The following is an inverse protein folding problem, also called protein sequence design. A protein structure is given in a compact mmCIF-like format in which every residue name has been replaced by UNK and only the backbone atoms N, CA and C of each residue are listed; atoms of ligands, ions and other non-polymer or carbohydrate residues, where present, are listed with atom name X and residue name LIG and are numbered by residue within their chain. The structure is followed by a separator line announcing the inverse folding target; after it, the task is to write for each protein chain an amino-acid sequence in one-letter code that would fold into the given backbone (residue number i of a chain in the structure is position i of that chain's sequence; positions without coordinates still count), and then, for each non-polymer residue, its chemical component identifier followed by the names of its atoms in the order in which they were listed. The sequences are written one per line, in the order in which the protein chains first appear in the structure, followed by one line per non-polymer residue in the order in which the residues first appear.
data_IF_704408941170
#
_entry.id   IF_704408941170
#
_cell.length_a   1.000
_cell.length_b   1.000
_cell.length_c   1.000
_cell.angle_alpha   90.00
_cell.angle_beta   90.00
_cell.angle_gamma   90.00
#
_symmetry.space_group_name_H-M   'P 1'
#
loop_
_entity.id
_entity.type
_entity.pdbx_description
1 polymer ?
#
# COMPACT_ATOMS: atom_id res chain seq x y z
N UNK A 1 2.39 -6.55 22.07
CA UNK A 1 2.07 -7.27 21.07
C UNK A 1 1.08 -7.51 21.09
N UNK A 2 0.12 -6.95 19.43
CA UNK A 2 -0.89 -7.31 19.12
C UNK A 2 -1.08 -9.04 18.73
N UNK A 3 -2.33 -9.58 19.19
CA UNK A 3 -2.71 -10.87 18.94
C UNK A 3 -3.15 -10.39 18.00
N UNK A 4 -2.75 -11.84 17.01
CA UNK A 4 -3.26 -11.63 15.35
C UNK A 4 -5.12 -12.38 16.09
N UNK A 5 -6.26 -11.68 15.25
CA UNK A 5 -7.75 -11.71 15.50
C UNK A 5 -8.11 -12.82 14.88
N UNK A 6 -8.98 -13.35 15.67
CA UNK A 6 -9.78 -14.79 15.21
C UNK A 6 -10.63 -14.08 13.84
N UNK A 7 -10.60 -14.89 12.84
CA UNK A 7 -12.37 -14.77 12.09
C UNK A 7 -13.32 -14.62 12.79
N UNK A 8 -14.00 -13.42 12.64
CA UNK A 8 -15.68 -13.38 13.06
C UNK A 8 -16.52 -14.27 12.58
N UNK A 9 -17.29 -15.06 13.31
CA UNK A 9 -18.45 -16.19 13.19
C UNK A 9 -18.98 -15.79 12.09
N UNK A 10 -19.69 -16.51 11.00
CA UNK A 10 -20.37 -16.00 9.83
C UNK A 10 -21.82 -15.47 9.85
N UNK A 11 -22.75 -15.21 10.88
CA UNK A 11 -23.99 -15.24 11.58
C UNK A 11 -24.83 -14.41 10.67
N UNK A 12 -23.66 -13.39 10.87
CA UNK A 12 -24.37 -11.80 10.66
C UNK A 12 -23.29 -11.05 9.40
N UNK A 13 -22.40 -11.80 9.17
CA UNK A 13 -21.38 -11.12 8.62
C UNK A 13 -22.11 -11.64 6.66
N UNK A 14 -21.77 -10.18 5.71
CA UNK A 14 -21.81 -10.39 4.37
C UNK A 14 -23.88 -10.68 3.90
N UNK A 15 -24.69 -10.18 4.82
CA UNK A 15 -25.86 -9.89 4.75
C UNK A 15 -26.65 -9.10 3.50
N UNK A 16 -26.94 -9.76 2.76
CA UNK A 16 -27.09 -9.97 1.39
C UNK A 16 -26.59 -9.97 0.32
N UNK A 17 -24.96 -10.82 0.43
CA UNK A 17 -24.24 -10.81 -0.56
C UNK A 17 -23.84 -12.37 -0.33
N UNK A 18 -24.86 -13.40 -0.87
CA UNK A 18 -24.17 -14.72 -0.58
C UNK A 18 -22.75 -14.75 -0.93
N UNK A 19 -22.60 -14.36 -2.36
CA UNK A 19 -20.86 -14.73 -2.72
C UNK A 19 -19.87 -14.48 -2.06
N UNK A 20 -19.91 -13.87 -1.31
CA UNK A 20 -18.93 -13.04 -0.17
C UNK A 20 -19.27 -14.26 1.21
N UNK A 21 -20.57 -14.30 1.23
CA UNK A 21 -21.05 -15.60 2.89
C UNK A 21 -20.30 -16.93 2.45
N UNK A 22 -20.54 -17.14 0.93
CA UNK A 22 -19.66 -18.53 0.57
C UNK A 22 -18.94 -18.78 0.97
N UNK A 23 -18.11 -17.83 -0.26
CA UNK A 23 -16.01 -17.61 0.21
C UNK A 23 -16.12 -17.77 1.67
N UNK A 24 -16.23 -16.81 2.56
CA UNK A 24 -16.05 -16.82 3.97
C UNK A 24 -16.14 -17.94 4.53
N UNK A 25 -17.33 -19.03 4.48
CA UNK A 25 -17.98 -20.03 4.55
C UNK A 25 -16.57 -21.55 4.40
N UNK A 26 -16.08 -21.33 3.29
CA UNK A 26 -14.79 -22.09 3.17
C UNK A 26 -13.75 -21.90 3.67
N UNK A 27 -13.48 -20.57 4.40
CA UNK A 27 -12.67 -19.84 5.02
C UNK A 27 -12.51 -20.49 6.72
N UNK A 28 -13.99 -20.59 7.37
CA UNK A 28 -13.31 -20.72 8.81
C UNK A 28 -13.19 -22.12 9.32
N UNK A 29 -12.96 -23.12 8.43
CA UNK A 29 -12.59 -24.66 8.95
C UNK A 29 -11.28 -24.88 8.82
N UNK A 30 -11.03 -23.89 7.97
CA UNK A 30 -9.18 -24.19 7.44
C UNK A 30 -8.42 -23.09 8.68
N UNK A 31 -8.90 -22.09 8.99
CA UNK A 31 -8.42 -21.28 10.00
C UNK A 31 -7.15 -21.70 10.87
N UNK A 32 -7.62 -22.95 11.69
CA UNK A 32 -6.67 -23.02 12.65
C UNK A 32 -5.74 -24.09 12.07
N UNK A 33 -5.64 -24.31 10.76
CA UNK A 33 -4.80 -25.44 9.82
C UNK A 33 -3.70 -24.60 9.46
N UNK A 34 -4.03 -23.41 8.74
CA UNK A 34 -3.27 -22.11 8.20
C UNK A 34 -3.67 -20.72 9.03
N UNK A 35 -3.85 -20.03 9.75
CA UNK A 35 -4.31 -19.38 10.45
C UNK A 35 -3.64 -17.85 9.63
N UNK A 36 -2.87 -17.60 9.62
CA UNK A 36 -2.17 -16.26 9.27
C UNK A 36 -2.83 -15.89 7.65
N UNK A 37 -2.61 -17.00 6.58
CA UNK A 37 -2.94 -16.87 5.30
C UNK A 37 -4.70 -16.66 5.41
N UNK A 38 -5.27 -17.69 6.14
CA UNK A 38 -6.44 -17.74 6.04
C UNK A 38 -7.17 -16.38 6.73
N UNK A 39 -6.93 -16.19 7.21
CA UNK A 39 -7.12 -14.59 8.03
C UNK A 39 -6.80 -13.66 6.92
N UNK A 40 -5.68 -13.40 6.73
CA UNK A 40 -5.51 -12.41 5.63
C UNK A 40 -6.64 -12.58 4.32
N UNK A 41 -7.14 -13.95 3.63
CA UNK A 41 -8.17 -13.88 2.66
C UNK A 41 -9.64 -13.70 3.47
N UNK A 42 -10.08 -13.68 4.79
CA UNK A 42 -11.13 -13.41 5.53
C UNK A 42 -11.23 -12.21 5.91
N UNK A 43 -10.05 -11.16 6.01
CA UNK A 43 -10.07 -9.91 6.28
C UNK A 43 -10.33 -9.00 5.36
N UNK A 44 -9.30 -9.81 4.12
CA UNK A 44 -9.65 -8.79 2.73
C UNK A 44 -11.34 -9.07 2.20
N UNK A 45 -12.23 -9.84 2.43
CA UNK A 45 -13.16 -9.98 2.04
C UNK A 45 -13.92 -8.89 3.27
N UNK A 46 -13.84 -9.09 4.60
CA UNK A 46 -14.39 -8.08 5.44
C UNK A 46 -14.25 -6.19 5.30
N UNK A 47 -12.75 -6.02 4.98
CA UNK A 47 -12.10 -5.22 4.59
C UNK A 47 -12.48 -4.31 3.38
N UNK A 48 -12.90 -4.92 2.57
CA UNK A 48 -13.43 -4.49 1.04
C UNK A 48 -13.78 -3.13 1.55
N UNK A 49 -12.89 -2.54 0.33
CA UNK A 49 -13.32 -0.82 0.18
C UNK A 49 -14.96 -0.66 -0.53
N UNK A 50 -15.34 -1.91 -1.38
CA UNK A 50 -16.57 -1.64 -2.14
C UNK A 50 -16.96 -2.92 -1.89
N UNK A 51 -18.28 -3.06 -2.54
CA UNK A 51 -19.18 -4.60 -2.42
C UNK A 51 -18.75 -5.14 -4.38
N UNK A 52 -18.26 -4.50 -5.13
CA UNK A 52 -17.35 -4.96 -6.52
C UNK A 52 -16.56 -5.58 -6.12
N UNK A 53 -15.43 -4.89 -4.90
CA UNK A 53 -14.28 -5.39 -4.77
C UNK A 53 -14.09 -6.86 -3.92
N UNK A 54 -15.43 -6.74 -2.78
CA UNK A 54 -15.37 -7.98 -2.05
C UNK A 54 -16.13 -8.85 -2.89
N UNK A 55 -16.56 -8.91 -3.86
CA UNK A 55 -16.93 -10.14 -5.34
C UNK A 55 -15.79 -10.24 -5.60
N UNK A 56 -15.24 -9.44 -6.00
CA UNK A 56 -13.93 -9.91 -6.74
C UNK A 56 -13.09 -10.76 -5.68
N UNK A 57 -12.97 -10.71 -4.91
CA UNK A 57 -11.91 -11.57 -3.44
C UNK A 57 -12.44 -12.94 -3.55
N UNK A 58 -13.86 -12.64 -3.20
CA UNK A 58 -15.07 -13.63 -2.90
C UNK A 58 -15.05 -14.80 -4.12
N UNK A 59 -14.85 -13.75 -5.43
CA UNK A 59 -14.87 -14.61 -6.69
C UNK A 59 -13.42 -15.46 -6.84
N UNK A 60 -12.43 -15.03 -6.40
CA UNK A 60 -11.20 -15.65 -5.88
C UNK A 60 -10.98 -17.24 -5.44
N UNK A 61 -11.40 -16.82 -4.45
CA UNK A 61 -11.60 -17.98 -3.06
C UNK A 61 -12.57 -19.31 -3.94
N UNK A 62 -13.60 -18.42 -4.28
CA UNK A 62 -15.17 -19.97 -4.59
C UNK A 62 -14.56 -20.04 -5.99
N UNK A 63 -13.72 -19.79 -6.64
CA UNK A 63 -12.70 -20.82 -7.76
C UNK A 63 -11.71 -21.79 -7.29
N UNK A 64 -11.65 -21.56 -6.14
CA UNK A 64 -10.94 -23.17 -5.76
C UNK A 64 -11.42 -23.71 -5.73
N UNK A 65 -10.77 -25.06 -6.24
CA UNK A 65 -11.52 -26.38 -6.52
C UNK A 65 -11.20 -27.22 -5.15
N UNK A 66 -10.08 -26.73 -4.07
CA UNK A 66 -9.52 -27.54 -3.40
C UNK A 66 -9.52 -26.66 -2.41
N UNK A 67 -9.48 -27.46 -0.93
CA UNK A 67 -8.78 -26.55 0.46
C UNK A 67 -7.34 -26.06 0.38
N UNK A 68 -6.41 -27.08 -0.46
CA UNK A 68 -4.87 -26.66 -0.77
C UNK A 68 -4.75 -25.27 -2.03
N UNK A 69 -5.89 -25.04 -2.38
CA UNK A 69 -6.03 -24.09 -3.74
C UNK A 69 -6.20 -22.61 -2.67
N UNK A 70 -7.06 -22.84 -1.74
CA UNK A 70 -7.63 -21.71 -0.97
C UNK A 70 -6.22 -21.19 -0.33
N UNK A 71 -5.65 -22.17 0.48
CA UNK A 71 -4.09 -21.97 1.68
C UNK A 71 -3.03 -21.45 0.75
N UNK A 72 -2.98 -21.86 -0.62
CA UNK A 72 -2.03 -21.29 -1.53
C UNK A 72 -2.28 -20.12 -2.39
N UNK A 73 -3.43 -19.66 -2.52
CA UNK A 73 -4.35 -18.46 -2.54
C UNK A 73 -3.82 -16.87 -1.54
N UNK A 74 -4.38 -17.61 -0.48
CA UNK A 74 -3.23 -16.73 1.17
C UNK A 74 -2.34 -16.94 1.10
N UNK A 75 -1.47 -17.50 0.50
CA UNK A 75 -0.08 -17.81 0.49
C UNK A 75 0.25 -16.78 -0.47
N UNK A 76 -0.16 -16.66 -1.50
CA UNK A 76 0.00 -15.44 -2.84
C UNK A 76 -0.10 -14.42 -2.08
N UNK A 77 -1.15 -14.16 -1.49
CA UNK A 77 -1.35 -12.24 -0.69
C UNK A 77 -0.40 -12.51 0.15
N UNK A 78 0.00 -13.14 1.49
CA UNK A 78 0.88 -12.82 2.25
C UNK A 78 2.48 -12.67 1.52
N UNK A 79 2.60 -13.41 0.76
CA UNK A 79 3.80 -13.03 0.08
C UNK A 79 3.90 -11.99 -1.07
N UNK A 80 2.63 -11.69 -1.58
CA UNK A 80 2.82 -10.57 -1.78
C UNK A 80 3.06 -8.97 -0.90
N UNK A 81 2.72 -9.27 0.43
CA UNK A 81 3.18 -7.92 1.37
C UNK A 81 4.40 -8.36 1.98
N UNK A 82 4.97 -9.42 1.81
CA UNK A 82 6.79 -9.51 2.47
C UNK A 82 7.18 -9.14 0.75
N UNK A 83 7.09 -8.85 -0.29
CA UNK A 83 8.00 -8.22 -1.47
C UNK A 83 7.53 -6.62 -1.07
N UNK A 84 6.05 -6.15 -0.95
CA UNK A 84 5.54 -4.75 -0.63
C UNK A 84 6.82 -4.19 0.09
N UNK A 85 6.73 -4.62 1.60
CA UNK A 85 7.49 -4.45 3.39
C UNK A 85 9.01 -4.66 2.71
N UNK A 86 9.37 -5.85 2.08
CA UNK A 86 10.90 -5.86 1.43
C UNK A 86 11.50 -4.68 0.66
N UNK A 87 10.39 -4.22 -0.33
CA UNK A 87 10.74 -2.70 -0.98
C UNK A 87 11.07 -1.53 -0.43
N UNK A 88 9.82 -1.79 0.53
CA UNK A 88 9.94 -0.37 1.55
C UNK A 88 11.40 -0.66 2.59
N UNK A 89 11.59 -1.50 2.81
CA UNK A 89 13.03 -1.21 3.68
C UNK A 89 14.74 -1.47 2.98
N UNK A 90 14.20 -1.84 1.67
CA UNK A 90 15.54 -1.45 0.72
C UNK A 90 16.38 0.21 1.09
N UNK A 91 17.60 0.08 1.25
CA UNK A 91 17.84 1.46 1.63
C UNK A 91 17.47 2.61 0.62
N UNK A 92 17.15 3.06 1.00
CA UNK A 92 17.14 4.84 0.14
C UNK A 92 18.05 4.96 -0.94
N UNK A 93 18.32 4.01 -1.71
CA UNK A 93 18.80 4.49 -3.01
C UNK A 93 17.58 6.29 -3.39
N UNK A 94 18.81 6.99 -4.34
CA UNK A 94 17.99 8.22 -4.34
C UNK A 94 16.73 7.93 -4.96
N UNK A 95 15.63 8.69 -4.78
CA UNK A 95 14.09 8.70 -5.26
C UNK A 95 14.35 8.94 -6.70
N UNK A 96 14.83 7.00 -7.70
CA UNK A 96 15.18 6.95 -9.05
C UNK A 96 14.84 5.48 -8.52
N UNK A 97 14.17 5.25 -10.08
CA UNK A 97 13.57 4.08 -10.94
C UNK A 97 14.80 3.13 -10.49
N UNK A 98 14.42 1.67 -9.89
CA UNK A 98 15.54 0.51 -9.54
C UNK A 98 15.22 -0.06 -10.95
N UNK A 99 16.62 -0.71 -11.12
CA UNK A 99 16.97 -1.25 -11.94
C UNK A 99 16.62 -0.65 -13.74
N UNK A 100 18.23 -0.11 -13.90
CA UNK A 100 18.25 0.69 -15.40
C UNK A 100 18.88 -0.35 -16.45
N UNK A 101 18.51 -2.03 -16.14
CA UNK A 101 19.31 -2.76 -17.32
C UNK A 101 18.36 -2.54 -18.60
N UNK A 102 17.01 -2.07 -18.38
CA UNK A 102 16.07 -2.15 -19.52
C UNK A 102 15.05 -1.25 -20.09
N UNK A 103 14.98 -0.21 -19.67
CA UNK A 103 14.00 1.35 -19.46
C UNK A 103 14.97 2.14 -21.14
N UNK A 104 13.84 2.14 -21.80
CA UNK A 104 14.63 2.90 -23.04
C UNK A 104 14.32 5.12 -22.25
N UNK A 105 15.98 5.10 -22.86
CA UNK A 105 16.14 6.25 -21.89
C UNK A 105 15.45 7.89 -21.99
N UNK A 106 14.36 7.62 -23.00
CA UNK A 106 13.22 8.48 -23.33
C UNK A 106 12.22 8.88 -22.83
N UNK A 107 11.63 7.15 -22.40
CA UNK A 107 11.24 7.03 -21.15
C UNK A 107 10.95 7.27 -19.80
N UNK A 108 12.71 7.29 -19.64
CA UNK A 108 12.91 7.55 -18.36
C UNK A 108 12.67 8.87 -17.84
N UNK A 109 13.04 9.58 -18.85
CA UNK A 109 13.51 11.40 -18.76
C UNK A 109 11.84 11.77 -18.69
N UNK A 110 10.73 10.94 -19.38
CA UNK A 110 9.41 11.63 -19.45
C UNK A 110 9.22 11.27 -18.24
N UNK A 111 9.50 10.12 -17.79
CA UNK A 111 8.98 9.76 -16.05
C UNK A 111 9.42 10.51 -14.77
N UNK A 112 10.69 11.12 -14.96
CA UNK A 112 11.08 11.86 -14.02
C UNK A 112 10.70 13.48 -14.37
N UNK A 113 10.17 13.76 -15.36
CA UNK A 113 9.50 15.11 -15.52
C UNK A 113 8.19 14.79 -15.25
N UNK A 114 7.57 14.03 -15.37
CA UNK A 114 6.35 13.77 -14.98
C UNK A 114 6.50 14.05 -13.17
N UNK A 115 6.91 13.13 -12.63
CA UNK A 115 7.13 13.37 -11.39
C UNK A 115 8.00 14.64 -10.52
N UNK A 116 8.46 15.22 -11.11
CA UNK A 116 9.09 16.23 -11.05
C UNK A 116 7.99 17.53 -10.81
N UNK A 117 6.99 17.71 -12.44
CA UNK A 117 5.81 18.21 -12.11
C UNK A 117 4.75 17.99 -11.03
N UNK A 118 4.52 16.60 -10.88
CA UNK A 118 3.09 16.13 -10.15
C UNK A 118 3.76 16.44 -8.57
N UNK A 119 5.07 16.72 -7.92
CA UNK A 119 5.99 17.25 -6.91
C UNK A 119 5.19 18.58 -7.01
N UNK A 120 5.74 19.69 -7.63
CA UNK A 120 5.39 20.52 -7.98
C UNK A 120 3.83 21.26 -7.69
N UNK A 121 3.32 20.77 -8.92
CA UNK A 121 1.25 20.62 -8.57
C UNK A 121 1.20 20.67 -6.70
N UNK A 122 1.50 19.30 -6.78
CA UNK A 122 0.67 18.50 -5.26
C UNK A 122 1.28 19.78 -4.01
N UNK A 123 1.99 20.09 -3.99
CA UNK A 123 3.05 21.46 -3.28
C UNK A 123 1.81 22.69 -3.62
N UNK A 124 1.30 22.97 -4.66
CA UNK A 124 0.71 24.20 -4.65
C UNK A 124 -0.68 23.76 -4.11
N UNK A 125 -1.05 22.53 -4.29
CA UNK A 125 -2.73 22.40 -4.28
C UNK A 125 -2.80 21.96 -2.74
N UNK A 126 -1.41 21.84 -2.02
CA UNK A 126 -0.93 21.45 -0.57
C UNK A 126 -1.03 22.74 -0.07
N UNK A 127 -0.95 24.04 -0.26
CA UNK A 127 -0.31 25.50 0.25
C UNK A 127 1.10 25.03 0.92
N UNK A 128 1.67 24.34 -0.12
CA UNK A 128 2.93 24.15 0.65
C UNK A 128 3.52 23.28 1.91
N UNK A 129 2.22 22.50 1.90
CA UNK A 129 2.62 21.57 3.73
C UNK A 129 2.02 20.25 3.32
N UNK A 130 2.35 19.54 4.43
CA UNK A 130 1.77 18.38 4.66
C UNK A 130 0.60 18.42 4.72
N UNK A 131 0.04 17.60 4.21
CA UNK A 131 -1.67 17.48 3.92
C UNK A 131 -2.34 16.52 5.37
N UNK A 132 -1.42 16.17 6.20
CA UNK A 132 -1.82 15.43 7.37
C UNK A 132 -0.78 16.33 8.81
N UNK A 133 0.24 16.71 8.75
CA UNK A 133 0.69 17.45 9.71
C UNK A 133 0.45 18.97 10.12
N UNK A 134 0.35 19.11 8.67
CA UNK A 134 0.43 21.03 8.40
C UNK A 134 1.50 21.90 8.49
N UNK A 135 2.80 20.55 8.74
CA UNK A 135 4.02 21.06 8.48
C UNK A 135 4.20 21.72 7.27
N UNK A 136 5.42 22.94 7.20
CA UNK A 136 5.64 24.10 5.68
C UNK A 136 6.83 22.88 5.37
N UNK A 137 6.86 22.74 4.11
CA UNK A 137 7.54 22.45 2.85
C UNK A 137 8.75 23.31 3.29
N UNK A 138 10.35 22.28 3.84
CA UNK A 138 11.64 23.60 3.95
C UNK A 138 11.96 24.01 2.43
N UNK A 139 11.96 23.42 1.76
CA UNK A 139 12.15 23.53 0.22
C UNK A 139 11.54 25.02 -0.29
N UNK A 140 10.30 24.79 -0.35
CA UNK A 140 9.41 26.02 -0.51
C UNK A 140 9.82 27.24 0.30
N UNK A 141 9.71 27.23 1.59
CA UNK A 141 10.26 28.00 2.57
C UNK A 141 11.44 28.75 2.42
N UNK A 142 12.09 28.27 1.36
CA UNK A 142 13.83 28.79 1.14
C UNK A 142 13.84 29.15 -0.23
N UNK A 143 12.69 28.88 -0.97
CA UNK A 143 12.63 29.49 -2.50
C UNK A 143 11.49 30.94 -2.31
N UNK A 144 10.38 30.78 -1.75
CA UNK A 144 9.31 31.77 -1.53
C UNK A 144 9.08 32.97 -0.25
N UNK A 145 9.30 33.77 -0.93
CA UNK A 145 9.74 35.03 0.17
C UNK A 145 8.36 35.06 0.85
N UNK A 146 7.14 35.07 0.30
CA UNK A 146 5.97 35.22 1.15
C UNK A 146 5.54 34.09 2.17
N UNK A 147 6.63 32.86 1.69
CA UNK A 147 6.00 31.59 2.65
C UNK A 147 7.16 32.10 3.73
N UNK A 148 8.11 32.07 3.61
CA UNK A 148 9.01 32.64 4.61
C UNK A 148 8.21 33.60 5.57
N UNK A 149 8.12 34.75 4.69
CA UNK A 149 7.35 35.60 5.88
C UNK A 149 6.10 35.13 6.93
N UNK A 150 5.43 34.31 6.38
CA UNK A 150 3.77 33.56 6.76
C UNK A 150 4.67 32.74 8.28
N UNK A 151 5.42 31.60 8.10
CA UNK A 151 6.39 30.89 8.80
C UNK A 151 6.48 31.34 9.90
N UNK A 152 7.67 32.79 9.48
CA UNK A 152 8.37 34.10 10.87
C UNK A 152 6.69 34.27 11.73
N UNK A 153 5.97 34.73 10.84
CA UNK A 153 4.84 34.79 11.38
C UNK A 153 4.17 34.53 12.96
N UNK A 154 4.20 33.25 12.24
CA UNK A 154 3.04 32.09 12.67
C UNK A 154 3.84 30.95 13.18
N UNK A 155 4.99 31.20 13.40
CA UNK A 155 6.29 29.93 14.03
C UNK A 155 5.85 28.84 13.43
N UNK A 156 5.00 28.73 12.26
CA UNK A 156 4.73 27.83 11.73
C UNK A 156 6.12 26.75 11.44
N UNK A 157 5.52 25.27 11.86
CA UNK A 157 6.71 24.51 12.07
C UNK A 157 7.14 23.75 10.40
N UNK A 158 8.63 24.10 10.21
CA UNK A 158 9.30 23.64 8.95
C UNK A 158 9.52 22.33 9.09
N UNK A 159 9.34 21.46 7.65
CA UNK A 159 10.60 20.00 7.97
C UNK A 159 10.30 19.92 6.59
N UNK A 160 11.37 18.55 5.81
CA UNK A 160 11.20 18.59 4.41
C UNK A 160 9.87 17.19 4.45
N UNK A 161 9.09 18.04 2.84
CA UNK A 161 8.22 17.26 2.19
C UNK A 161 8.48 16.70 1.25
N UNK A 162 7.70 15.85 0.97
CA UNK A 162 8.13 14.45 -0.15
C UNK A 162 6.32 14.47 -1.02
N UNK A 163 6.71 14.37 -1.91
CA UNK A 163 5.58 13.43 -3.06
C UNK A 163 5.23 12.25 -2.79
N UNK A 164 3.64 11.67 -2.12
CA UNK A 164 3.70 10.45 -1.73
C UNK A 164 2.93 9.97 -2.91
N UNK A 165 2.77 8.95 -3.74
CA UNK A 165 2.14 8.67 -4.23
C UNK A 165 1.44 7.40 -3.41
N UNK A 166 -0.25 6.78 -3.28
CA UNK A 166 -0.68 6.42 -2.77
C UNK A 166 -0.57 4.86 -3.26
N UNK A 167 -0.46 4.80 -4.74
CA UNK A 167 0.23 3.42 -5.35
C UNK A 167 1.34 3.81 -5.60
N UNK A 168 2.81 3.60 -5.24
CA UNK A 168 3.99 3.47 -6.70
C UNK A 168 3.83 2.54 -7.63
N UNK A 169 3.51 2.88 -8.84
CA UNK A 169 3.19 2.42 -10.00
C UNK A 169 5.21 1.94 -10.62
N UNK A 170 5.11 1.45 -11.68
CA UNK A 170 6.45 0.51 -12.02
C UNK A 170 6.12 1.93 -13.17
N UNK A 171 7.40 2.45 -13.86
CA UNK A 171 7.40 2.60 -15.00
C UNK A 171 8.31 1.63 -16.13
N UNK A 172 7.97 1.13 -16.85
CA UNK A 172 8.54 -0.05 -17.69
C UNK A 172 7.48 -1.42 -18.51
N UNK A 173 6.96 -1.23 -18.68
CA UNK A 173 6.61 -2.38 -20.16
C UNK A 173 5.55 -2.16 -21.07
N UNK A 174 5.19 -1.31 -22.04
CA UNK A 174 4.23 -1.45 -22.89
C UNK A 174 4.17 -3.37 -23.13
N UNK A 175 3.23 -4.16 -23.24
CA UNK A 175 2.42 -5.03 -23.07
C UNK A 175 1.41 -5.43 -22.44
N UNK A 176 0.84 -5.93 -23.64
CA UNK A 176 -0.77 -6.51 -23.26
C UNK A 176 -1.03 -7.71 -21.93
N UNK A 177 -0.10 -8.06 -21.64
CA UNK A 177 -0.02 -9.64 -20.73
C UNK A 177 0.24 -9.35 -19.19
N UNK A 178 -0.45 -8.03 -18.75
CA UNK A 178 -0.46 -8.46 -17.30
C UNK A 178 -1.54 -9.26 -16.78
N UNK A 179 -2.59 -10.05 -17.67
CA UNK A 179 -3.45 -10.68 -16.77
C UNK A 179 -3.02 -12.18 -16.94
N UNK A 180 -1.90 -12.45 -17.51
CA UNK A 180 -0.58 -13.81 -17.41
C UNK A 180 -0.09 -13.75 -16.46
N UNK A 181 0.09 -12.48 -15.85
CA UNK A 181 1.32 -12.40 -14.47
C UNK A 181 0.64 -12.19 -12.79
N UNK A 182 -0.79 -12.24 -13.26
CA UNK A 182 -1.46 -12.74 -11.97
C UNK A 182 -1.35 -14.89 -11.71
N UNK A 183 -1.21 -15.07 -13.11
CA UNK A 183 -1.00 -16.50 -12.99
C UNK A 183 0.13 -17.02 -12.39
N UNK A 184 1.78 -16.28 -12.52
CA UNK A 184 2.98 -16.41 -11.99
C UNK A 184 3.98 -16.11 -11.24
N UNK A 185 3.91 -14.74 -10.45
CA UNK A 185 3.98 -14.71 -9.10
C UNK A 185 4.07 -13.29 -8.40
N UNK A 186 3.94 -13.53 -7.05
CA UNK A 186 3.05 -12.03 -6.90
C UNK A 186 4.17 -11.17 -6.85
N UNK A 187 3.23 -9.64 -7.31
CA UNK A 187 4.53 -8.73 -8.23
C UNK A 187 4.11 -7.19 -7.19
N UNK A 188 4.50 -6.98 -6.32
CA UNK A 188 3.79 -5.31 -5.47
C UNK A 188 3.29 -4.32 -6.25
N UNK A 189 3.18 -4.31 -7.79
CA UNK A 189 2.41 -3.43 -8.80
C UNK A 189 1.33 -4.24 -8.89
N UNK A 190 0.63 -5.48 -8.35
CA UNK A 190 -1.18 -5.98 -8.20
C UNK A 190 -1.60 -5.14 -7.24
N UNK A 191 -0.98 -4.67 -6.08
CA UNK A 191 -1.22 -4.47 -4.92
C UNK A 191 -2.63 -3.59 -4.83
N UNK A 192 -2.93 -3.01 -6.42
CA UNK A 192 -3.80 -1.53 -6.62
C UNK A 192 -4.92 -2.48 -6.86
N UNK A 193 -4.62 -3.71 -7.33
CA UNK A 193 -5.48 -4.83 -8.34
C UNK A 193 -6.78 -5.97 -7.37
N UNK A 194 -5.67 -5.90 -6.19
CA UNK A 194 -6.15 -6.88 -5.23
C UNK A 194 -7.69 -6.64 -5.08
N UNK A 195 -8.36 -5.69 -5.11
CA UNK A 195 -9.68 -5.59 -4.69
C UNK A 195 -10.73 -5.38 -6.03
N UNK A 196 -10.07 -5.89 -7.26
CA UNK A 196 -10.72 -5.28 -8.74
C UNK A 196 -11.05 -4.24 -8.85
N UNK A 197 -10.93 -2.90 -7.93
CA UNK A 197 -11.75 -2.13 -8.03
C UNK A 197 -11.11 -0.56 -8.87
N UNK A 198 -10.27 -1.07 -8.90
CA UNK A 198 -8.80 -0.01 -10.07
C UNK A 198 -8.77 -0.65 -11.26
N UNK A 199 -8.89 -0.50 -12.29
CA UNK A 199 -8.45 -0.83 -13.92
C UNK A 199 -6.64 -0.48 -13.69
N UNK A 200 -6.24 -1.25 -14.91
CA UNK A 200 -4.87 -1.44 -15.04
C UNK A 200 -4.02 -0.16 -15.35
N UNK A 201 -5.44 0.18 -16.42
CA UNK A 201 -5.40 1.89 -17.50
C UNK A 201 -4.97 2.99 -16.17
N UNK A 202 -5.56 2.78 -15.32
CA UNK A 202 -5.78 3.89 -14.10
C UNK A 202 -4.29 4.43 -13.73
N UNK A 203 -3.42 3.38 -13.88
CA UNK A 203 -2.11 3.61 -12.65
C UNK A 203 -0.86 3.34 -13.86
N UNK A 204 -0.98 3.51 -15.00
CA UNK A 204 -0.27 2.63 -16.03
C UNK A 204 0.85 4.28 -16.70
N UNK A 205 1.65 3.97 -16.71
CA UNK A 205 2.58 5.25 -16.97
C UNK A 205 2.60 6.65 -16.10
N UNK A 206 2.27 7.90 -17.04
CA UNK A 206 2.70 8.92 -16.84
C UNK A 206 1.35 9.12 -16.16
N UNK A 207 -0.02 8.16 -15.92
CA UNK A 207 -0.97 8.53 -15.07
C UNK A 207 -0.50 8.08 -13.27
N UNK A 208 0.25 7.17 -13.30
CA UNK A 208 1.23 7.10 -11.78
C UNK A 208 1.35 8.62 -11.09
N UNK A 209 1.60 9.29 -11.86
CA UNK A 209 2.13 10.73 -11.33
C UNK A 209 0.46 11.76 -11.50
N UNK A 210 -0.63 11.09 -11.81
CA UNK A 210 -1.61 11.80 -11.41
C UNK A 210 -1.94 12.55 -9.74
N UNK A 211 -2.29 13.57 -9.80
CA UNK A 211 -2.55 14.50 -8.72
C UNK A 211 -3.74 13.38 -7.72
N UNK A 212 -4.34 12.73 -8.44
CA UNK A 212 -5.29 12.15 -7.61
C UNK A 212 -4.60 11.02 -7.04
N UNK A 213 -3.67 10.30 -7.24
CA UNK A 213 -2.86 9.42 -6.50
C UNK A 213 -1.17 10.09 -5.86
N UNK A 214 -1.46 11.14 -5.43
CA UNK A 214 -0.53 12.28 -4.66
C UNK A 214 -0.85 12.65 -3.64
N UNK A 215 -0.09 12.73 -2.75
CA UNK A 215 -0.28 13.16 -1.38
C UNK A 215 1.23 14.12 -1.46
N UNK A 216 1.02 15.46 -0.39
CA UNK A 216 2.39 15.97 0.17
C UNK A 216 2.18 15.34 1.91
N UNK A 217 3.62 14.79 2.22
CA UNK A 217 3.68 14.39 3.28
C UNK A 217 5.06 14.85 3.83
N UNK A 218 5.37 15.15 5.11
CA UNK A 218 6.41 15.16 5.88
C UNK A 218 7.04 13.82 6.17
N UNK A 219 8.46 13.97 5.92
CA UNK A 219 9.13 12.56 4.99
C UNK A 219 8.92 11.39 6.80
N UNK A 220 8.62 11.75 7.73
CA UNK A 220 8.12 10.62 8.64
C UNK A 220 6.91 10.24 8.56
N UNK A 221 5.83 11.33 8.37
CA UNK A 221 4.68 10.56 8.23
C UNK A 221 4.24 9.97 6.92
N UNK A 222 5.40 10.02 5.76
CA UNK A 222 5.64 9.25 4.52
C UNK A 222 5.46 7.58 4.99
N UNK A 223 6.24 7.51 5.36
CA UNK A 223 7.30 6.61 6.05
C UNK A 223 6.29 5.85 6.55
N UNK A 224 5.36 6.17 7.49
CA UNK A 224 3.95 5.60 8.75
C UNK A 224 3.19 4.90 7.45
N UNK A 225 2.87 6.32 6.43
CA UNK A 225 1.82 5.67 5.41
C UNK A 225 2.23 4.45 4.26
N UNK A 226 3.18 4.76 3.98
CA UNK A 226 3.98 3.65 3.20
C UNK A 226 4.27 2.09 3.62
N UNK A 227 3.89 2.77 5.27
CA UNK A 227 4.23 0.88 6.12
C UNK A 227 2.82 0.75 6.65
N UNK A 228 1.51 1.34 6.23
CA UNK A 228 0.53 1.00 6.67
C UNK A 228 0.56 0.94 8.56
N UNK A 229 1.17 1.77 8.73
CA UNK A 229 1.13 2.39 10.16
C UNK A 229 0.31 2.84 10.57
N UNK A 230 -0.35 4.21 9.40
CA UNK A 230 -0.70 5.10 9.44
C UNK A 230 -2.13 4.45 7.88
N UNK A 231 -3.42 4.93 7.78
CA UNK A 231 -4.14 5.20 6.64
C UNK A 231 -5.09 6.26 6.82
N UNK A 232 -6.23 6.48 5.94
CA UNK A 232 -6.95 7.35 5.92
C UNK A 232 -8.65 6.72 5.86
N UNK A 233 -8.89 6.80 6.48
CA UNK A 233 -10.86 5.97 6.84
C UNK A 233 -11.64 7.05 6.43
N UNK A 234 -12.68 7.25 5.57
CA UNK A 234 -13.35 8.67 5.54
C UNK A 234 -14.00 8.46 6.53
N UNK A 235 -15.01 9.68 6.54
CA UNK A 235 -15.46 9.64 7.99
C UNK A 235 -16.98 9.40 7.94
N UNK A 236 -17.51 9.73 6.41
CA UNK A 236 -18.93 9.84 6.27
C UNK A 236 -19.47 10.88 6.18
N UNK A 237 -18.83 11.84 7.33
CA UNK A 237 -19.51 12.93 7.27
C UNK A 237 -19.57 14.57 6.24
N UNK A 238 -18.63 14.20 5.99
CA UNK A 238 -18.10 15.33 5.00
C UNK A 238 -17.26 14.74 3.86
N UNK A 239 -17.06 15.51 1.97
CA UNK A 239 -16.27 15.24 1.24
C UNK A 239 -15.30 15.39 1.90
N UNK A 240 -14.22 14.59 1.03
CA UNK A 240 -12.70 14.59 1.54
C UNK A 240 -12.20 14.72 2.91
N UNK A 241 -12.99 14.83 3.54
CA UNK A 241 -12.73 14.47 5.12
C UNK A 241 -12.04 12.75 5.92
N UNK A 242 -11.32 12.54 6.27
CA UNK A 242 -10.73 11.71 7.05
C UNK A 242 -10.45 11.09 7.81
N UNK A 243 -10.77 10.12 8.74
CA UNK A 243 -10.12 10.06 10.40
C UNK A 243 -8.78 9.22 9.76
N UNK A 244 -7.85 9.59 10.73
CA UNK A 244 -6.15 9.20 10.59
C UNK A 244 -6.38 7.65 11.33
N UNK A 245 -6.86 6.98 11.28
CA UNK A 245 -6.54 5.47 11.69
C UNK A 245 -5.08 5.05 12.14
N UNK A 246 -4.64 4.02 12.74
CA UNK A 246 -3.27 3.89 13.36
C UNK A 246 -3.13 2.19 13.20
N UNK A 247 -2.36 1.57 13.12
CA UNK A 247 -1.95 -0.14 13.15
C UNK A 247 -1.75 0.23 14.75
N UNK A 248 -0.76 1.33 15.47
CA UNK A 248 -0.56 0.90 16.83
C UNK A 248 -0.93 2.70 17.67
N UNK A 249 -1.45 2.98 18.64
CA UNK A 249 -1.61 4.16 19.37
C UNK A 249 -0.38 5.21 19.48
N UNK A 250 1.11 4.52 19.52
CA UNK A 250 2.08 5.22 19.46
C UNK A 250 2.42 5.70 17.48
N UNK A 251 2.07 5.39 16.99
CA UNK A 251 2.14 5.85 15.48
C UNK A 251 1.92 7.16 14.88
N UNK A 252 2.31 7.84 14.98
CA UNK A 252 2.46 9.76 14.60
C UNK A 252 1.60 10.08 15.94
N UNK A 253 1.69 9.97 16.96
CA UNK A 253 1.13 10.27 17.88
C UNK A 253 0.62 12.32 17.74
N UNK A 254 1.70 13.01 17.18
CA UNK A 254 1.71 14.01 16.70
C UNK A 254 0.17 14.35 16.14
N UNK A 255 -0.34 13.95 15.21
CA UNK A 255 -1.12 14.21 14.05
C UNK A 255 -2.39 14.24 14.90
N UNK A 256 -3.43 15.34 13.65
CA UNK A 256 -4.43 15.41 14.30
C UNK A 256 -5.53 13.71 14.06
N UNK A 257 -6.84 13.89 14.51
CA UNK A 257 -7.23 12.80 14.83
C UNK A 257 -8.23 12.57 13.04
N UNK A 258 -8.67 13.89 12.82
CA UNK A 258 -9.50 14.32 11.15
C UNK A 258 -8.49 15.32 10.58
N UNK A 259 -8.72 14.67 9.48
CA UNK A 259 -7.78 15.83 8.59
C UNK A 259 -9.15 15.84 7.19
N UNK A 260 -9.46 17.30 6.74
CA UNK A 260 -10.39 17.94 5.48
C UNK A 260 -9.16 18.20 4.32
N UNK A 261 -9.18 17.40 3.33
CA UNK A 261 -8.31 17.93 2.19
C UNK A 261 -9.06 18.86 1.57
N UNK A 262 -8.09 19.90 1.04
CA UNK A 262 -9.06 20.76 0.21
C UNK A 262 -7.59 21.19 -0.49
N UNK A 263 -7.91 21.89 -1.85
CA UNK A 263 -6.98 22.77 -2.86
C UNK A 263 -7.05 24.04 -2.72
N UNK A 264 -5.77 24.42 -2.77
CA UNK A 264 -5.26 26.12 -3.15
C UNK A 264 -5.49 26.79 -4.50
N UNK A 265 -5.50 25.54 -5.25
CA UNK A 265 -5.97 26.13 -6.39
C UNK A 265 -6.93 25.03 -7.08
N UNK A 266 -8.04 25.85 -7.19
CA UNK A 266 -9.70 25.06 -7.67
C UNK A 266 -9.10 24.23 -8.41
N UNK A 267 -8.54 24.07 -9.91
CA UNK A 267 -7.78 23.77 -10.77
C UNK A 267 -7.17 21.87 -10.55
N UNK A 268 -6.45 21.93 -9.41
CA UNK A 268 -5.75 21.19 -9.31
C UNK A 268 -6.32 19.74 -8.20
N UNK A 269 -6.38 18.52 -8.74
CA UNK A 269 -7.52 17.41 -8.44
C UNK A 269 -6.74 16.95 -7.17
N UNK A 270 -7.45 16.98 -6.11
CA UNK A 270 -7.39 16.21 -4.45
C UNK A 270 -7.27 14.60 -4.61
N UNK A 271 -6.39 14.52 -3.62
CA UNK A 271 -6.17 12.64 -3.59
C UNK A 271 -7.46 12.31 -3.73
N UNK A 272 -7.58 10.65 -4.54
CA UNK A 272 -9.08 10.32 -4.95
C UNK A 272 -9.46 9.38 -3.70
N UNK A 273 -10.38 9.58 -3.22
CA UNK A 273 -11.19 9.02 -2.52
C UNK A 273 -11.05 7.72 -2.76
N UNK A 274 -11.24 6.86 -3.84
CA UNK A 274 -11.21 5.68 -3.80
C UNK A 274 -9.85 4.81 -4.16
N UNK A 275 -8.83 5.18 -4.58
CA UNK A 275 -7.14 5.53 -4.01
C UNK A 275 -7.24 5.04 -2.48
N UNK A 276 -7.52 5.89 -1.48
CA UNK A 276 -6.92 5.85 -0.38
C UNK A 276 -8.12 5.26 -0.15
N UNK A 277 -9.25 4.87 -0.08
CA UNK A 277 -10.13 3.61 0.55
C UNK A 277 -9.56 2.56 0.25
N UNK A 278 -8.86 2.51 -0.68
CA UNK A 278 -8.13 0.46 -1.12
C UNK A 278 -6.99 0.75 -0.64
N UNK A 279 -5.95 1.91 -0.15
CA UNK A 279 -5.57 1.73 0.46
C UNK A 279 -5.32 1.40 2.16
N UNK A 280 -6.54 2.32 2.35
CA UNK A 280 -6.59 1.90 3.68
C UNK A 280 -7.63 0.76 4.10
N UNK A 281 -7.90 0.07 3.20
CA UNK A 281 -8.48 -1.67 3.44
C UNK A 281 -7.20 -2.82 3.51
N UNK A 282 -5.91 -2.05 3.31
CA UNK A 282 -5.02 -3.06 3.69
C UNK A 282 -4.20 -2.80 5.25
N UNK A 283 -4.34 -1.41 5.63
CA UNK A 283 -4.40 -1.22 7.00
C UNK A 283 -4.64 -2.43 8.04
N UNK A 284 -5.87 -2.27 8.40
CA UNK A 284 -6.94 -3.48 9.04
C UNK A 284 -6.14 -5.18 8.90
N UNK A 285 -6.17 -4.99 7.16
CA UNK A 285 -5.74 -6.51 6.86
C UNK A 285 -4.31 -6.94 7.62
N UNK A 286 -3.66 -6.00 7.71
CA UNK A 286 -1.69 -6.08 8.29
C UNK A 286 -2.12 -6.19 10.37
N UNK A 287 -2.97 -4.89 10.49
CA UNK A 287 -3.31 -4.85 11.55
C UNK A 287 -3.78 -6.11 12.39
N UNK A 288 -4.86 -6.91 11.80
CA UNK A 288 -5.44 -7.77 12.54
C UNK A 288 -5.30 -9.23 12.36
N UNK A 289 -4.15 -9.52 11.24
CA UNK A 289 -3.92 -11.01 11.34
C UNK A 289 -2.67 -11.03 12.05
N UNK A 290 -2.05 -9.54 12.09
CA UNK A 290 -0.27 -9.53 12.56
C UNK A 290 0.76 -9.88 11.58
N UNK A 291 0.56 -9.71 10.42
CA UNK A 291 0.91 -9.87 9.17
C UNK A 291 2.52 -9.19 9.21
N UNK A 292 2.07 -7.88 9.96
CA UNK A 292 3.32 -7.11 9.74
C UNK A 292 4.26 -7.48 11.01
N UNK A 293 4.16 -8.61 12.04
CA UNK A 293 5.06 -8.88 12.92
C UNK A 293 5.55 -9.98 12.13
N UNK A 294 4.63 -10.83 11.79
CA UNK A 294 5.41 -12.08 10.69
C UNK A 294 6.20 -11.93 9.85
N UNK A 295 6.47 -10.82 8.65
CA UNK A 295 6.66 -10.20 7.70
C UNK A 295 8.22 -9.42 8.29
N UNK A 296 7.82 -8.66 9.73
CA UNK A 296 9.03 -7.85 9.79
C UNK A 296 10.09 -9.07 10.49
N UNK A 297 10.01 -10.64 10.86
CA UNK A 297 10.51 -11.05 11.36
C UNK A 297 11.30 -12.32 10.11
N UNK A 298 10.52 -12.30 8.50
CA UNK A 298 11.07 -13.34 7.51
C UNK A 298 12.11 -12.20 7.16
N UNK A 299 11.92 -10.77 7.08
CA UNK A 299 13.06 -10.41 6.60
C UNK A 299 14.50 -9.99 7.45
N UNK A 300 13.84 -9.77 8.89
CA UNK A 300 15.14 -9.87 9.30
C UNK A 300 15.96 -11.15 9.26
N UNK A 301 15.04 -12.13 9.50
CA UNK A 301 15.97 -13.53 9.26
C UNK A 301 16.99 -13.19 8.21
N UNK A 302 15.86 -12.84 6.85
CA UNK A 302 16.66 -13.00 5.53
C UNK A 302 17.40 -12.11 5.51
N UNK A 303 17.92 -10.98 6.19
CA UNK A 303 19.05 -10.18 6.32
C UNK A 303 20.30 -10.80 7.05
N UNK A 304 19.78 -11.31 8.15
CA UNK A 304 20.54 -12.48 9.51
C UNK A 304 21.37 -13.71 8.79
N UNK A 305 20.26 -14.58 7.69
CA UNK A 305 20.61 -15.61 6.99
C UNK A 305 21.49 -15.63 5.87
N UNK A 306 21.91 -14.35 5.92
CA UNK A 306 23.30 -13.63 4.69
C UNK A 306 24.65 -14.32 5.90
N UNK A 307 24.38 -14.44 7.06
CA UNK A 307 25.20 -15.25 7.98
C UNK A 307 24.36 -17.05 8.51
N UNK A 308 24.71 -18.08 7.84
CA UNK A 308 23.57 -18.73 7.73
C UNK A 308 23.55 -19.55 9.31
N UNK A 309 22.79 -20.01 9.50
CA UNK A 309 22.86 -20.81 10.96
C UNK A 309 22.69 -22.33 10.34
N UNK A 310 23.89 -23.44 11.14
CA UNK A 310 23.69 -24.57 10.98
C UNK A 310 22.44 -25.80 11.19
N UNK A 311 21.68 -24.83 11.53
CA UNK A 311 20.61 -25.91 12.66
C UNK A 311 18.93 -26.23 11.78
N UNK A 312 19.30 -25.62 9.93
CA UNK A 312 18.69 -26.00 9.27
C UNK A 312 16.96 -25.30 9.33
N UNK A 313 16.63 -24.87 10.48
CA UNK A 313 15.32 -24.10 10.21
C UNK A 313 14.99 -22.73 9.00
N UNK A 314 16.21 -22.58 8.56
CA UNK A 314 15.53 -22.05 6.99
C UNK A 314 14.48 -22.70 5.93
N UNK A 315 14.17 -23.20 6.51
CA UNK A 315 13.68 -24.30 5.00
C UNK A 315 11.91 -23.55 4.65
N UNK A 316 11.20 -23.33 5.48
CA UNK A 316 10.22 -22.43 5.01
C UNK A 316 10.75 -21.35 4.53
N UNK A 317 11.71 -20.69 5.31
CA UNK A 317 12.08 -19.38 4.50
C UNK A 317 12.84 -19.40 3.16
N UNK A 318 13.49 -20.30 2.96
CA UNK A 318 13.60 -20.94 1.41
C UNK A 318 12.58 -21.25 0.50
N UNK A 319 11.86 -21.25 0.39
CA UNK A 319 10.67 -21.59 -0.68
C UNK A 319 9.78 -20.01 -0.98
N UNK A 320 10.00 -19.21 0.43
CA UNK A 320 9.66 -18.02 0.39
C UNK A 320 10.24 -17.11 -0.19
N UNK A 321 11.93 -16.94 -0.39
CA UNK A 321 12.96 -15.96 -1.24
C UNK A 321 12.91 -16.65 -2.77
N UNK A 322 12.95 -18.09 -2.78
CA UNK A 322 13.53 -18.95 -4.10
C UNK A 322 12.52 -18.64 -4.97
N UNK A 323 10.76 -18.46 -4.74
CA UNK A 323 9.88 -18.22 -5.54
C UNK A 323 9.50 -17.00 -6.13
N UNK A 324 11.04 -16.48 -6.09
CA UNK A 324 11.38 -14.84 -7.05
C UNK A 324 12.54 -15.13 -7.58
N UNK A 325 13.23 -16.04 -8.23
CA UNK A 325 14.61 -16.27 -8.58
C UNK A 325 14.37 -17.36 -9.44
N UNK A 326 14.26 -16.99 -11.24
CA UNK A 326 14.09 -17.65 -11.96
C UNK A 326 15.59 -18.53 -12.30
N UNK A 327 16.02 -19.34 -12.33
CA UNK A 327 17.41 -20.07 -12.69
C UNK A 327 17.92 -19.41 -14.25
N UNK A 328 19.14 -18.82 -13.67
CA UNK A 328 19.67 -18.77 -14.15
C UNK A 328 20.61 -19.82 -14.85
N UNK A 329 19.64 -19.89 -16.54
CA UNK A 329 20.56 -21.31 -17.11
C UNK A 329 21.46 -20.10 -17.47
N UNK A 330 22.65 -21.48 -17.45
CA UNK A 330 23.81 -21.62 -17.76
C UNK A 330 24.59 -21.21 -19.20
#
# INVERSE_FOLDING_TARGET
MSASVPLPPLRSLFEGDEVARDAYARLLPLEDQRELVIRILGQMLIQAPSTAGRGYVAGMINRCATEQQIVGLGEWYLNLFIKYFKKLRAPLAPSSCTSLEEIQPDSLVEALTSHAEAKRQALVRDNYRCVLSGVVDSSAVESLPWLRKEVIATKANVNVTRCCHIFSGYLGREGNDYLQRLDNAPNIYTIPYLFGDISENQLHGPRVHDLRNTLTLESGVKTCFDRLQIWLEPTGEAENQYVIARREDYNCRGLPKVVTFSSASPTLALPDPQYLALHAAFGPVIKLTDAAGFIARVLQEAEDTRVLSEDGSSGELLNHLLSGESPTVL
#
